data_IF_683582278700
#
_entry.id   IF_683582278700
#
_cell.length_a   1.000
_cell.length_b   1.000
_cell.length_c   1.000
_cell.angle_alpha   90.00
_cell.angle_beta   90.00
_cell.angle_gamma   90.00
#
_symmetry.space_group_name_H-M   'P 1'
#
loop_
_entity.id
_entity.type
_entity.pdbx_description
1 polymer ?
#
# COMPACT_ATOMS: atom_id res chain seq x y z
N UNK A 1 29.56 25.47 10.72
CA UNK A 1 28.25 24.60 10.00
C UNK A 1 27.58 23.86 10.15
N UNK A 2 26.42 24.10 10.75
CA UNK A 2 25.86 23.00 11.27
C UNK A 2 25.28 22.10 9.95
N UNK A 3 26.11 21.18 10.08
CA UNK A 3 25.60 19.45 9.02
C UNK A 3 23.89 19.57 9.34
N UNK A 4 23.50 19.65 8.05
CA UNK A 4 22.06 19.44 8.40
C UNK A 4 21.82 17.63 8.80
N UNK A 5 21.03 17.54 9.61
CA UNK A 5 20.86 16.26 9.74
C UNK A 5 20.21 15.17 8.99
N UNK A 6 21.24 14.20 9.06
CA UNK A 6 21.07 13.55 7.56
C UNK A 6 19.19 12.13 7.98
N UNK A 7 18.70 12.44 7.48
CA UNK A 7 16.84 11.95 7.70
C UNK A 7 17.35 10.26 6.86
N UNK A 8 16.08 9.68 7.28
CA UNK A 8 15.52 8.49 6.85
C UNK A 8 15.42 8.85 4.69
N UNK A 9 14.27 9.48 4.12
CA UNK A 9 14.31 10.16 2.91
C UNK A 9 15.85 10.02 2.51
N UNK A 10 17.05 10.52 3.43
CA UNK A 10 18.60 11.02 2.32
C UNK A 10 18.88 8.91 2.25
N UNK A 11 18.78 8.84 3.52
CA UNK A 11 19.15 7.01 3.09
C UNK A 11 18.23 6.52 2.07
N UNK A 12 16.93 6.69 1.99
CA UNK A 12 16.52 6.06 0.52
C UNK A 12 17.12 6.32 -0.62
N UNK A 13 17.77 7.71 -0.50
CA UNK A 13 18.24 8.05 -1.80
C UNK A 13 19.47 7.80 -1.94
N UNK A 14 20.04 7.36 -0.83
CA UNK A 14 21.32 7.13 -1.16
C UNK A 14 21.46 6.29 0.40
N UNK A 15 21.57 4.72 0.12
CA UNK A 15 21.72 3.88 0.69
C UNK A 15 23.09 4.13 1.87
N UNK A 16 24.50 3.88 0.85
CA UNK A 16 25.49 4.10 1.51
C UNK A 16 26.00 5.40 2.71
N UNK A 17 24.82 5.87 2.77
CA UNK A 17 24.97 6.90 3.92
C UNK A 17 24.63 6.53 5.30
N UNK A 18 24.00 5.32 5.27
CA UNK A 18 23.61 4.66 6.36
C UNK A 18 24.62 4.25 7.52
N UNK A 19 26.08 3.28 6.58
CA UNK A 19 27.04 3.29 7.30
C UNK A 19 27.85 4.54 7.91
N UNK A 20 27.77 5.85 7.52
CA UNK A 20 28.53 7.04 7.94
C UNK A 20 27.52 7.44 9.18
N UNK A 21 26.40 7.06 9.57
CA UNK A 21 25.91 7.11 10.96
C UNK A 21 25.77 6.66 12.02
N UNK A 22 26.21 7.31 13.25
CA UNK A 22 26.46 6.97 14.27
C UNK A 22 25.57 7.76 15.97
N UNK A 23 25.50 6.81 16.92
CA UNK A 23 25.15 7.74 17.57
C UNK A 23 23.62 7.72 17.93
N UNK A 24 23.39 8.81 17.93
CA UNK A 24 21.54 9.26 18.11
C UNK A 24 21.07 9.10 16.63
N UNK A 25 21.69 9.43 15.50
CA UNK A 25 21.27 9.87 14.47
C UNK A 25 20.80 8.27 14.06
N UNK A 26 22.19 7.99 13.93
CA UNK A 26 22.01 6.02 13.50
C UNK A 26 21.27 5.17 14.23
N UNK A 27 20.55 5.51 15.33
CA UNK A 27 19.37 5.35 16.35
C UNK A 27 17.77 5.47 15.57
N UNK A 28 17.82 6.85 15.64
CA UNK A 28 16.64 7.51 15.03
C UNK A 28 16.09 7.19 13.63
N UNK A 29 17.25 6.77 12.46
CA UNK A 29 16.93 5.99 11.35
C UNK A 29 16.95 4.94 11.66
N UNK A 30 17.32 4.25 12.04
CA UNK A 30 17.04 2.66 12.12
C UNK A 30 15.53 2.31 13.00
N UNK A 31 15.28 3.34 13.69
CA UNK A 31 13.93 3.01 14.70
C UNK A 31 12.89 3.64 13.64
N UNK A 32 12.60 4.75 12.72
CA UNK A 32 12.38 5.18 11.43
C UNK A 32 11.96 4.26 11.08
N UNK A 33 13.37 3.52 10.41
CA UNK A 33 12.93 2.49 9.44
C UNK A 33 12.50 1.45 9.29
N UNK A 34 12.60 0.57 10.56
CA UNK A 34 11.68 -0.36 10.93
C UNK A 34 10.29 0.33 11.43
N UNK A 35 9.93 1.51 11.79
CA UNK A 35 8.38 1.79 11.98
C UNK A 35 7.92 1.76 10.62
N UNK A 36 8.69 2.13 9.87
CA UNK A 36 7.81 2.51 8.76
C UNK A 36 8.30 1.43 7.82
N UNK A 37 8.58 -0.10 7.94
CA UNK A 37 8.81 -1.31 7.35
C UNK A 37 9.99 -1.42 5.83
N UNK A 38 10.85 -0.37 6.05
CA UNK A 38 11.69 0.23 5.16
C UNK A 38 12.99 -0.45 5.39
N UNK A 39 13.05 -1.06 6.72
CA UNK A 39 14.67 -1.17 7.26
C UNK A 39 15.22 -2.57 6.20
N UNK A 40 14.49 -3.58 5.57
CA UNK A 40 15.14 -4.34 4.90
C UNK A 40 14.67 -4.09 3.54
N UNK A 41 14.02 -3.02 3.30
CA UNK A 41 14.23 -2.35 2.17
C UNK A 41 15.72 -1.97 1.80
N UNK A 42 16.24 -0.98 2.69
CA UNK A 42 17.60 -0.75 3.06
C UNK A 42 18.56 -1.63 3.28
N UNK A 43 18.30 -2.67 3.75
CA UNK A 43 18.85 -3.37 3.73
C UNK A 43 19.72 -4.00 2.61
N UNK A 44 18.98 -4.50 1.84
CA UNK A 44 18.98 -4.96 0.33
C UNK A 44 19.38 -4.30 -0.44
N UNK A 45 19.86 -2.84 0.08
CA UNK A 45 20.71 -1.75 -0.94
C UNK A 45 22.13 -1.27 -0.84
N UNK A 46 22.33 -1.34 0.77
CA UNK A 46 23.61 -1.09 1.33
C UNK A 46 24.93 -2.49 1.13
N UNK A 47 26.09 -1.96 0.89
CA UNK A 47 27.06 -2.57 0.35
C UNK A 47 27.78 -3.17 2.37
N UNK A 48 27.03 -4.93 2.11
CA UNK A 48 27.47 -5.14 3.91
C UNK A 48 28.41 -5.52 4.25
N UNK A 49 29.69 -5.49 3.52
CA UNK A 49 31.58 -5.78 3.64
C UNK A 49 31.85 -4.29 4.67
N UNK A 50 30.62 -3.12 4.44
CA UNK A 50 31.00 -1.86 5.11
C UNK A 50 30.09 -2.00 6.21
N UNK A 51 29.56 -2.85 6.63
CA UNK A 51 28.22 -2.65 8.12
C UNK A 51 28.99 -3.57 8.99
N UNK A 52 29.01 -2.79 10.10
CA UNK A 52 29.62 -3.28 11.10
C UNK A 52 29.09 -2.98 12.67
N UNK A 53 29.54 -4.32 13.76
CA UNK A 53 29.07 -4.01 14.94
C UNK A 53 27.12 -4.00 14.95
N UNK A 54 26.52 -3.62 16.10
CA UNK A 54 25.34 -3.29 15.93
C UNK A 54 24.05 -2.68 14.69
N UNK A 55 25.01 -1.95 13.74
CA UNK A 55 24.74 -1.83 12.65
C UNK A 55 24.19 -3.13 11.48
N UNK A 56 25.94 -3.67 11.88
CA UNK A 56 25.23 -5.26 11.17
C UNK A 56 24.03 -6.48 11.48
N UNK A 57 24.26 -6.13 12.99
CA UNK A 57 23.24 -6.71 13.38
C UNK A 57 21.85 -6.72 13.48
N UNK A 58 21.31 -5.09 13.08
CA UNK A 58 20.25 -4.46 12.95
C UNK A 58 19.57 -4.98 11.46
N UNK A 59 20.57 -4.88 10.44
CA UNK A 59 20.40 -5.31 9.23
C UNK A 59 19.59 -6.94 8.63
N UNK A 60 20.91 -7.80 9.56
CA UNK A 60 20.99 -9.05 9.21
C UNK A 60 19.32 -9.73 9.87
N UNK A 61 19.35 -8.75 11.27
CA UNK A 61 17.30 -9.14 11.22
C UNK A 61 16.24 -8.78 10.58
N UNK A 62 16.61 -7.56 9.75
CA UNK A 62 15.47 -6.92 8.84
C UNK A 62 15.53 -8.40 7.74
N UNK A 63 16.91 -8.49 7.48
CA UNK A 63 16.95 -9.29 6.20
C UNK A 63 16.41 -10.43 6.62
N UNK A 64 15.90 -11.01 7.45
CA UNK A 64 15.88 -12.70 8.47
C UNK A 64 14.46 -12.60 7.85
N UNK A 65 13.96 -11.47 8.92
CA UNK A 65 12.46 -11.17 8.54
C UNK A 65 12.08 -10.99 7.53
N UNK A 66 11.95 -10.04 6.43
CA UNK A 66 11.90 -10.26 4.99
C UNK A 66 11.63 -11.37 4.14
N UNK A 67 13.12 -12.38 4.61
CA UNK A 67 13.39 -13.17 3.83
C UNK A 67 12.35 -14.15 4.34
N UNK A 68 11.85 -14.02 5.56
CA UNK A 68 11.20 -15.13 5.78
C UNK A 68 9.79 -15.02 5.44
N UNK A 69 9.24 -13.81 5.56
CA UNK A 69 8.52 -12.95 4.90
C UNK A 69 8.04 -12.92 3.42
N UNK A 70 8.87 -13.14 2.67
CA UNK A 70 8.96 -13.22 1.23
C UNK A 70 8.71 -15.23 1.07
N UNK A 71 9.55 -16.01 1.37
CA UNK A 71 8.85 -17.48 2.04
C UNK A 71 7.66 -17.74 2.12
N UNK A 72 6.82 -16.66 3.22
CA UNK A 72 5.75 -17.06 3.66
C UNK A 72 4.64 -16.90 2.34
N UNK A 73 4.84 -15.39 2.03
CA UNK A 73 3.73 -15.21 0.67
C UNK A 73 3.88 -15.99 -0.21
N UNK A 74 5.40 -16.73 -1.01
CA UNK A 74 5.32 -17.50 -1.76
C UNK A 74 4.72 -18.82 -1.76
N UNK A 75 5.03 -19.09 -0.10
CA UNK A 75 4.15 -20.71 -0.15
C UNK A 75 2.34 -20.20 -0.77
N UNK A 76 2.41 -19.15 0.53
CA UNK A 76 0.47 -18.78 0.24
C UNK A 76 -0.06 -18.68 -1.28
N UNK A 77 0.48 -18.12 -2.17
CA UNK A 77 1.16 -17.65 -3.28
C UNK A 77 0.85 -19.29 -4.17
N UNK A 78 1.15 -20.35 -4.06
CA UNK A 78 1.40 -21.57 -4.32
C UNK A 78 0.40 -22.40 -3.63
N UNK A 79 -0.27 -22.07 -2.43
CA UNK A 79 -1.20 -23.19 -1.66
C UNK A 79 -2.48 -22.65 -2.57
N UNK A 80 -2.98 -20.95 -2.71
CA UNK A 80 -4.10 -20.33 -3.49
C UNK A 80 -3.93 -20.86 -4.86
N UNK A 81 -2.91 -21.24 -5.80
CA UNK A 81 -2.89 -21.76 -7.10
C UNK A 81 -3.69 -23.10 -7.02
N UNK A 82 -3.35 -24.02 -6.00
CA UNK A 82 -4.09 -25.30 -6.24
C UNK A 82 -5.54 -25.22 -5.47
N UNK A 83 -5.97 -23.73 -4.88
CA UNK A 83 -7.21 -24.27 -3.89
C UNK A 83 -8.06 -23.27 -4.82
N UNK A 84 -8.00 -22.27 -5.77
CA UNK A 84 -8.54 -21.20 -6.62
C UNK A 84 -8.21 -22.07 -8.13
N UNK A 85 -7.82 -23.01 -8.31
CA UNK A 85 -7.67 -23.58 -9.96
C UNK A 85 -8.90 -24.11 -10.28
N UNK A 86 -10.66 -24.17 -9.69
CA UNK A 86 -11.59 -24.77 -9.98
C UNK A 86 -12.32 -23.36 -10.73
N UNK A 87 -12.10 -22.21 -10.23
CA UNK A 87 -12.34 -20.75 -10.85
C UNK A 87 -11.71 -20.79 -12.50
N UNK A 88 -13.42 -20.13 -13.10
CA UNK A 88 -13.16 -19.92 -14.65
C UNK A 88 -12.38 -18.80 -15.55
N UNK A 89 -11.99 -17.77 -14.35
CA UNK A 89 -11.79 -16.51 -14.88
C UNK A 89 -10.45 -16.12 -14.17
N UNK A 90 -10.16 -15.06 -14.30
CA UNK A 90 -9.07 -14.06 -13.56
C UNK A 90 -8.56 -13.83 -12.36
N UNK A 91 -7.28 -15.14 -11.78
CA UNK A 91 -7.60 -14.07 -10.09
C UNK A 91 -6.72 -13.45 -10.36
N UNK A 92 -6.23 -12.41 -10.01
CA UNK A 92 -5.60 -11.04 -10.20
C UNK A 92 -4.26 -11.07 -8.97
N UNK A 93 -3.27 -11.29 -8.80
CA UNK A 93 -2.79 -10.65 -7.29
C UNK A 93 -2.41 -9.19 -7.41
N UNK A 94 -2.16 -8.44 -6.59
CA UNK A 94 -1.96 -7.14 -6.21
C UNK A 94 -0.72 -6.91 -4.70
N UNK A 95 -0.09 -5.77 -4.84
CA UNK A 95 0.38 -5.49 -4.18
C UNK A 95 1.59 -6.65 -3.77
N UNK A 96 1.89 -6.84 -2.60
CA UNK A 96 3.09 -7.36 -2.27
C UNK A 96 3.39 -8.67 -3.16
N UNK A 97 2.17 -9.86 -2.85
CA UNK A 97 2.15 -10.71 -3.34
C UNK A 97 2.46 -10.81 -5.24
N UNK A 98 1.76 -9.58 -5.71
CA UNK A 98 2.03 -9.39 -7.29
C UNK A 98 3.59 -8.81 -7.45
N UNK A 99 3.73 -8.07 -6.71
CA UNK A 99 5.56 -8.17 -7.05
C UNK A 99 7.09 -8.76 -6.86
N UNK A 100 6.06 -10.13 -5.61
CA UNK A 100 6.70 -11.27 -5.77
C UNK A 100 6.54 -12.15 -6.67
N UNK A 101 5.50 -12.19 -7.10
CA UNK A 101 5.13 -13.35 -8.49
C UNK A 101 5.67 -12.65 -9.77
N UNK A 102 5.82 -11.38 -9.42
CA UNK A 102 6.77 -10.47 -10.87
C UNK A 102 8.12 -10.69 -10.78
N UNK A 103 8.28 -11.28 -9.92
CA UNK A 103 10.00 -11.12 -9.21
C UNK A 103 10.58 -9.54 -9.26
N UNK A 104 10.10 -8.66 -8.69
CA UNK A 104 10.20 -7.19 -9.26
C UNK A 104 11.59 -6.83 -7.91
N UNK A 105 12.47 -6.18 -8.48
CA UNK A 105 13.47 -5.75 -7.15
C UNK A 105 13.06 -5.17 -5.97
N UNK A 106 11.72 -4.04 -5.70
CA UNK A 106 11.26 -4.04 -4.71
C UNK A 106 10.44 -4.78 -4.12
N UNK A 107 10.23 -5.63 -4.41
CA UNK A 107 10.07 -7.26 -3.49
C UNK A 107 11.05 -7.42 -2.38
N UNK A 108 12.12 -7.37 -3.21
CA UNK A 108 13.54 -7.78 -1.81
C UNK A 108 13.51 -6.76 -0.45
N UNK A 109 13.47 -7.02 0.54
CA UNK A 109 13.26 -6.39 1.82
C UNK A 109 11.78 -6.30 1.69
N UNK A 110 11.03 -5.96 1.37
CA UNK A 110 9.75 -5.43 1.46
C UNK A 110 8.78 -6.56 2.61
N UNK A 111 8.24 -6.34 3.02
CA UNK A 111 7.28 -6.80 4.05
C UNK A 111 6.10 -6.82 3.87
N UNK A 112 5.22 -8.16 3.40
CA UNK A 112 3.35 -8.54 3.36
C UNK A 112 2.89 -8.30 4.49
N UNK A 113 1.84 -8.45 4.63
CA UNK A 113 0.83 -9.07 5.80
C UNK A 113 -0.06 -10.05 5.15
N UNK A 114 -0.28 -9.77 3.88
CA UNK A 114 -1.74 -10.42 3.34
C UNK A 114 -1.29 -10.61 1.81
N UNK A 115 -2.08 -11.55 1.24
CA UNK A 115 -2.08 -12.03 -0.54
C UNK A 115 -3.69 -11.31 -0.80
N UNK A 116 -3.14 -10.00 -1.25
CA UNK A 116 -4.89 -9.57 -1.78
C UNK A 116 -5.14 -10.18 -3.25
N UNK A 117 -6.06 -10.29 -3.52
CA UNK A 117 -6.37 -10.91 -4.93
C UNK A 117 -7.39 -9.76 -5.42
N UNK A 118 -7.57 -9.36 -6.74
CA UNK A 118 -8.88 -9.23 -7.29
C UNK A 118 -9.40 -10.08 -8.61
N UNK A 119 -10.67 -10.33 -8.52
CA UNK A 119 -11.58 -10.77 -8.86
C UNK A 119 -12.77 -10.57 -9.75
N UNK A 120 -12.96 -11.17 -10.46
CA UNK A 120 -14.31 -10.84 -11.10
C UNK A 120 -15.79 -10.70 -9.90
N UNK A 121 -16.28 -9.86 -9.83
CA UNK A 121 -17.62 -10.01 -8.82
C UNK A 121 -18.36 -11.46 -8.43
N UNK A 122 -18.87 -11.98 -9.84
CA UNK A 122 -18.98 -13.28 -9.70
C UNK A 122 -18.62 -14.33 -9.37
N UNK A 123 -17.52 -14.36 -9.27
CA UNK A 123 -15.84 -15.38 -8.77
C UNK A 123 -15.87 -14.84 -7.12
N UNK A 124 -16.42 -13.77 -6.51
CA UNK A 124 -16.12 -14.11 -5.29
C UNK A 124 -16.59 -14.73 -4.24
N UNK A 125 -17.72 -15.48 -4.16
CA UNK A 125 -18.73 -16.49 -3.55
C UNK A 125 -18.31 -17.83 -3.69
N UNK A 126 -17.66 -18.41 -4.89
CA UNK A 126 -16.74 -19.45 -5.13
C UNK A 126 -16.09 -19.31 -4.81
N UNK A 127 -15.05 -18.35 -4.57
CA UNK A 127 -13.48 -18.19 -4.41
C UNK A 127 -13.46 -18.28 -2.63
N UNK A 128 -14.41 -17.52 -2.01
CA UNK A 128 -14.74 -17.37 -0.19
C UNK A 128 -15.17 -18.92 -0.16
N UNK A 129 -15.91 -19.47 -0.65
CA UNK A 129 -15.98 -21.28 -0.63
C UNK A 129 -15.06 -21.85 -0.28
N UNK A 130 -13.90 -22.04 -1.66
CA UNK A 130 -13.21 -22.68 -2.18
C UNK A 130 -11.79 -22.18 -0.49
N UNK A 131 -11.81 -20.92 -0.40
CA UNK A 131 -11.26 -21.09 0.59
C UNK A 131 -11.57 -21.35 2.08
N UNK A 132 -12.35 -21.13 2.43
CA UNK A 132 -13.53 -22.18 3.31
C UNK A 132 -13.03 -23.21 3.89
N UNK A 133 -13.55 -24.32 2.72
CA UNK A 133 -13.17 -25.49 2.60
C UNK A 133 -11.84 -25.80 2.57
N UNK A 134 -11.12 -25.12 2.31
CA UNK A 134 -9.37 -25.42 2.37
C UNK A 134 -8.89 -24.75 3.59
N UNK A 135 -9.67 -24.22 4.99
CA UNK A 135 -9.30 -24.19 6.08
C UNK A 135 -9.12 -22.56 6.57
N UNK A 136 -9.28 -21.37 5.96
CA UNK A 136 -9.28 -20.27 5.58
C UNK A 136 -10.50 -20.02 6.79
N UNK A 137 -10.47 -19.10 7.77
CA UNK A 137 -12.04 -18.36 8.30
C UNK A 137 -11.87 -17.01 8.09
N UNK A 138 -13.10 -16.79 8.52
CA UNK A 138 -13.71 -15.28 8.30
C UNK A 138 -12.82 -14.71 10.08
N UNK A 139 -12.23 -13.42 9.65
CA UNK A 139 -11.36 -12.40 11.02
C UNK A 139 -12.81 -12.01 11.30
N UNK A 140 -13.72 -11.35 10.71
CA UNK A 140 -14.39 -10.42 10.78
C UNK A 140 -16.12 -11.33 11.04
N UNK A 141 -16.52 -12.12 11.75
CA UNK A 141 -17.57 -12.80 11.93
C UNK A 141 -18.88 -12.39 12.27
N UNK A 142 -18.90 -11.33 12.51
CA UNK A 142 -20.38 -10.92 13.19
C UNK A 142 -21.13 -9.95 11.97
N UNK A 143 -22.39 -9.89 11.92
CA UNK A 143 -23.77 -9.41 10.75
C UNK A 143 -22.97 -8.17 10.64
N UNK A 144 -22.72 -7.28 11.48
CA UNK A 144 -22.49 -6.21 10.48
C UNK A 144 -21.04 -5.99 10.38
N UNK A 145 -20.21 -6.70 10.60
CA UNK A 145 -18.78 -6.41 9.86
C UNK A 145 -19.02 -7.41 8.29
N UNK A 146 -20.22 -8.02 8.50
CA UNK A 146 -20.25 -8.81 7.10
C UNK A 146 -20.65 -8.23 5.61
N UNK A 147 -21.72 -7.33 7.08
CA UNK A 147 -22.48 -5.96 5.62
C UNK A 147 -21.94 -5.24 5.46
N UNK A 148 -20.61 -4.60 6.73
CA UNK A 148 -20.33 -3.74 6.15
C UNK A 148 -19.15 -3.85 4.83
N UNK A 149 -18.39 -4.76 4.94
CA UNK A 149 -17.83 -5.34 4.08
C UNK A 149 -18.21 -5.54 2.64
N UNK A 150 -19.60 -6.12 2.56
CA UNK A 150 -19.52 -6.84 1.15
C UNK A 150 -20.77 -6.16 1.10
N UNK A 151 -21.20 -4.59 1.53
CA UNK A 151 -21.89 -3.90 0.33
C UNK A 151 -20.85 -2.34 1.15
N UNK A 152 -19.97 -2.14 1.59
CA UNK A 152 -19.64 -0.80 2.06
C UNK A 152 -18.01 -0.87 1.14
N UNK A 153 -17.19 -1.87 1.19
CA UNK A 153 -16.35 -2.39 0.99
C UNK A 153 -16.23 -2.60 -0.44
N UNK A 154 -14.61 -2.95 -0.95
CA UNK A 154 -14.46 -3.15 -2.57
C UNK A 154 -13.68 -4.88 -2.16
N UNK A 155 -13.79 -4.67 -0.87
CA UNK A 155 -13.04 -6.29 -0.48
C UNK A 155 -14.28 -7.45 0.30
N UNK A 156 -14.20 -8.51 0.60
CA UNK A 156 -14.55 -9.09 1.69
C UNK A 156 -13.89 -9.28 2.73
N UNK A 157 -14.46 -9.33 3.90
CA UNK A 157 -14.21 -9.97 5.53
C UNK A 157 -12.85 -10.95 5.30
N UNK A 158 -11.57 -10.28 5.77
CA UNK A 158 -10.55 -10.43 5.57
C UNK A 158 -10.34 -12.06 5.72
N UNK A 159 -9.96 -13.14 5.31
CA UNK A 159 -10.05 -14.56 5.69
C UNK A 159 -8.49 -14.77 6.30
N UNK A 160 -8.56 -15.76 7.29
CA UNK A 160 -7.04 -15.90 7.94
C UNK A 160 -7.12 -17.84 7.73
N UNK A 161 -6.12 -18.34 7.17
CA UNK A 161 -5.51 -19.81 7.45
C UNK A 161 -5.68 -20.05 9.12
N UNK A 162 -6.52 -20.90 9.38
CA UNK A 162 -6.36 -21.67 10.59
C UNK A 162 -5.26 -21.54 11.07
N UNK A 163 -4.28 -22.84 10.33
CA UNK A 163 -3.07 -23.43 10.93
C UNK A 163 -1.76 -22.31 10.63
N UNK A 164 -1.44 -21.56 9.27
CA UNK A 164 -0.69 -20.35 8.83
C UNK A 164 -0.39 -19.37 9.63
N UNK A 165 -1.50 -18.57 9.73
CA UNK A 165 -2.00 -17.55 10.02
C UNK A 165 -2.30 -16.42 8.98
N UNK A 166 -1.82 -16.88 7.76
CA UNK A 166 -1.38 -16.11 6.36
C UNK A 166 -3.41 -15.32 6.61
N UNK A 167 -2.93 -14.15 5.79
CA UNK A 167 -4.33 -13.58 5.63
C UNK A 167 -4.49 -13.34 4.21
N UNK A 168 -5.88 -13.53 3.80
CA UNK A 168 -6.12 -13.54 2.15
C UNK A 168 -7.55 -12.36 2.19
N UNK A 169 -7.36 -11.27 1.21
CA UNK A 169 -8.45 -10.91 0.85
C UNK A 169 -8.64 -10.78 -0.23
N UNK A 170 -10.13 -10.63 -0.53
CA UNK A 170 -10.49 -11.35 -1.69
C UNK A 170 -10.99 -9.72 -2.29
N UNK A 171 -10.52 -8.89 -3.02
CA UNK A 171 -10.81 -7.69 -4.02
C UNK A 171 -12.14 -7.94 -5.18
N UNK A 172 -13.16 -6.63 -4.98
CA UNK A 172 -13.92 -6.55 -6.23
C UNK A 172 -13.57 -5.22 -6.80
N UNK A 173 -12.96 -4.68 -6.62
CA UNK A 173 -12.42 -2.94 -6.89
C UNK A 173 -11.25 -2.49 -6.20
N UNK A 174 -10.91 -1.58 -6.46
CA UNK A 174 -9.61 -1.14 -6.17
C UNK A 174 -10.16 0.13 -5.20
N UNK A 175 -11.23 0.83 -5.17
CA UNK A 175 -11.79 1.50 -4.04
C UNK A 175 -13.30 1.49 -3.64
N UNK A 176 -13.52 1.47 -2.75
CA UNK A 176 -15.18 0.95 -2.04
C UNK A 176 -16.08 1.17 -3.09
N UNK A 177 -17.62 1.18 -3.27
CA UNK A 177 -18.28 1.18 -4.00
C UNK A 177 -19.32 2.27 -4.03
N UNK A 178 -19.12 2.92 -2.11
CA UNK A 178 -19.55 4.15 -1.79
C UNK A 178 -18.60 5.37 -1.70
N UNK A 179 -17.08 5.23 -2.27
CA UNK A 179 -16.67 6.18 -3.04
C UNK A 179 -16.51 7.35 -3.99
N UNK A 180 -16.58 8.70 -3.72
CA UNK A 180 -17.05 9.67 -5.12
C UNK A 180 -15.88 9.06 -6.54
N UNK A 181 -15.35 8.75 -5.94
CA UNK A 181 -14.15 7.43 -7.55
C UNK A 181 -14.77 6.95 -7.57
N UNK A 182 -14.97 6.25 -8.95
CA UNK A 182 -15.59 4.93 -9.39
C UNK A 182 -14.87 4.50 -10.52
N UNK A 183 -13.70 4.09 -10.20
CA UNK A 183 -12.64 3.29 -11.52
C UNK A 183 -13.59 1.75 -11.62
N UNK A 184 -14.16 1.70 -12.79
CA UNK A 184 -14.41 0.16 -13.39
C UNK A 184 -13.58 -0.49 -12.97
N UNK A 185 -14.06 -1.68 -12.29
CA UNK A 185 -13.17 -2.76 -12.07
C UNK A 185 -13.09 -3.84 -13.47
N UNK A 186 -13.80 -3.28 -14.34
CA UNK A 186 -14.27 -4.22 -15.42
C UNK A 186 -12.88 -3.86 -16.37
N UNK A 187 -12.60 -2.81 -15.95
CA UNK A 187 -11.35 -2.24 -17.01
C UNK A 187 -10.42 -3.01 -16.44
N UNK A 188 -10.02 -2.68 -15.32
CA UNK A 188 -9.22 -3.16 -14.60
C UNK A 188 -8.62 -5.16 -14.79
N UNK A 189 -9.44 -5.43 -15.19
CA UNK A 189 -9.55 -7.12 -14.95
C UNK A 189 -9.70 -7.07 -16.49
N UNK A 190 -10.04 -7.02 -17.48
CA UNK A 190 -9.91 -6.84 -18.85
C UNK A 190 -9.00 -6.50 -19.50
N UNK A 191 -7.72 -5.09 -18.32
CA UNK A 191 -6.23 -5.01 -18.78
C UNK A 191 -5.38 -6.34 -18.12
N UNK A 192 -6.11 -6.73 -17.55
CA UNK A 192 -4.27 -7.89 -16.52
C UNK A 192 -3.99 -8.40 -17.46
N UNK A 193 -2.62 -8.95 -16.80
CA UNK A 193 -1.69 -9.35 -17.76
C UNK A 193 -1.75 -10.77 -16.81
N UNK A 194 -1.27 -11.66 -17.83
CA UNK A 194 -1.12 -13.11 -17.25
C UNK A 194 0.37 -13.23 -16.49
N UNK A 195 0.84 -13.78 -15.49
CA UNK A 195 2.25 -14.01 -14.85
C UNK A 195 2.74 -15.05 -15.45
N UNK A 196 4.20 -14.91 -16.32
CA UNK A 196 4.67 -16.28 -16.73
C UNK A 196 4.57 -17.24 -15.84
N UNK A 197 4.75 -18.79 -15.94
CA UNK A 197 4.42 -19.86 -15.43
C UNK A 197 3.69 -20.18 -14.21
N UNK A 198 2.56 -19.12 -14.02
CA UNK A 198 1.71 -19.27 -12.77
C UNK A 198 0.39 -19.31 -13.37
N UNK A 199 -0.56 -19.44 -12.57
CA UNK A 199 -2.52 -19.71 -12.93
C UNK A 199 -2.62 -18.30 -12.58
N UNK A 200 -2.14 -17.22 -11.83
CA UNK A 200 -2.58 -16.17 -11.67
C UNK A 200 -2.25 -14.74 -12.73
N UNK A 201 -3.06 -13.62 -12.62
CA UNK A 201 -2.90 -12.55 -13.03
C UNK A 201 -2.10 -11.22 -12.43
N UNK A 202 -2.11 -10.28 -13.09
CA UNK A 202 -1.16 -8.83 -12.53
C UNK A 202 -1.69 -8.22 -13.20
N UNK A 203 -2.21 -6.51 -12.49
CA UNK A 203 -2.96 -5.72 -13.08
C UNK A 203 -1.68 -5.13 -13.99
N UNK A 204 -2.07 -4.32 -15.59
CA UNK A 204 -1.28 -3.76 -15.86
C UNK A 204 -0.52 -2.71 -15.55
N UNK A 205 0.53 -2.61 -16.08
CA UNK A 205 1.81 -1.60 -15.44
C UNK A 205 1.14 -0.12 -14.81
N UNK A 206 0.37 0.22 -15.81
CA UNK A 206 -0.13 1.61 -15.60
C UNK A 206 -1.03 1.63 -14.41
N UNK A 207 -1.99 0.18 -14.56
CA UNK A 207 -3.38 -0.29 -13.36
C UNK A 207 -2.59 -0.43 -11.97
N UNK A 208 -1.42 -0.72 -12.06
CA UNK A 208 -0.45 -0.99 -10.69
C UNK A 208 -0.19 0.00 -9.97
N UNK A 209 0.45 1.01 -10.85
CA UNK A 209 0.77 2.59 -10.14
C UNK A 209 -0.01 2.89 -10.02
N UNK A 210 -1.49 3.13 -10.77
CA UNK A 210 -2.58 3.42 -10.33
C UNK A 210 -3.57 3.40 -9.40
N UNK A 211 -3.79 1.97 -8.72
CA UNK A 211 -3.88 0.86 -7.88
C UNK A 211 -3.57 1.70 -6.79
N UNK A 212 -1.79 1.67 -6.29
CA UNK A 212 -0.98 2.65 -5.34
C UNK A 212 -0.88 4.16 -4.95
N UNK A 213 -1.17 4.68 -6.04
CA UNK A 213 -1.71 5.42 -5.75
C UNK A 213 -3.33 5.72 -5.57
N UNK A 214 -4.34 5.66 -5.59
CA UNK A 214 -5.68 5.69 -5.01
C UNK A 214 -5.43 4.89 -3.51
N UNK A 215 -5.00 3.56 -3.70
CA UNK A 215 -4.50 3.27 -1.93
C UNK A 215 -4.19 4.46 -0.85
N UNK A 216 -2.90 4.84 -1.30
CA UNK A 216 -2.34 5.83 -0.57
C UNK A 216 -3.27 7.27 -0.91
N UNK A 217 -3.27 7.99 -1.40
CA UNK A 217 -3.82 9.29 -1.69
C UNK A 217 -5.29 9.69 -1.30
N UNK A 218 -6.37 8.27 -1.73
CA UNK A 218 -7.97 8.30 -1.50
C UNK A 218 -8.48 7.39 -0.41
N UNK A 219 -7.72 6.47 -0.33
CA UNK A 219 -8.87 5.13 0.44
C UNK A 219 -7.95 4.93 1.65
N UNK A 220 -6.79 4.75 2.06
CA UNK A 220 -5.51 4.44 2.44
C UNK A 220 -5.40 5.56 3.99
N UNK A 221 -4.53 5.37 4.99
CA UNK A 221 -4.59 6.63 5.82
C UNK A 221 -2.97 6.91 5.61
N UNK A 222 -2.65 7.98 5.52
CA UNK A 222 -1.15 8.74 5.10
C UNK A 222 -0.75 8.57 6.21
N UNK A 223 -1.09 8.11 7.46
CA UNK A 223 -0.03 7.99 8.38
C UNK A 223 1.43 7.01 8.03
N UNK A 224 2.40 7.48 8.20
CA UNK A 224 3.40 6.60 7.86
C UNK A 224 3.59 5.89 6.69
N UNK A 225 2.65 6.95 5.33
CA UNK A 225 2.74 6.46 4.08
C UNK A 225 4.01 6.08 2.77
N UNK A 226 5.05 6.40 4.23
CA UNK A 226 6.41 6.66 3.43
C UNK A 226 6.83 5.21 2.53
N UNK A 227 6.33 4.05 2.52
CA UNK A 227 7.01 3.36 2.28
C UNK A 227 5.77 2.98 0.84
N UNK A 228 4.95 2.86 1.05
CA UNK A 228 3.78 3.06 -0.05
C UNK A 228 4.07 4.10 -0.95
N UNK A 229 4.57 4.99 -1.00
CA UNK A 229 5.34 5.94 -1.83
C UNK A 229 6.68 5.52 -2.37
N UNK A 230 7.33 4.75 -1.81
CA UNK A 230 8.57 4.09 -2.14
C UNK A 230 8.14 3.30 -2.97
N UNK A 231 7.19 2.24 -2.78
CA UNK A 231 6.96 1.38 -3.70
C UNK A 231 6.66 1.93 -4.80
N UNK A 232 5.29 3.22 -4.64
CA UNK A 232 4.61 4.00 -6.03
C UNK A 232 6.06 4.15 -7.12
N UNK A 233 7.35 5.02 -5.91
CA UNK A 233 8.95 5.52 -7.08
C UNK A 233 9.22 4.48 -7.75
N UNK A 234 9.43 3.11 -7.01
CA UNK A 234 10.07 1.67 -7.58
C UNK A 234 9.52 1.05 -9.26
N UNK A 235 8.21 1.14 -8.39
CA UNK A 235 7.26 0.87 -9.78
C UNK A 235 7.44 1.69 -10.99
N UNK A 236 7.26 3.16 -10.75
CA UNK A 236 7.56 4.25 -11.82
C UNK A 236 8.78 4.03 -12.13
N UNK A 237 9.75 3.49 -11.50
CA UNK A 237 11.32 3.76 -12.26
C UNK A 237 11.26 1.97 -13.31
N UNK A 238 10.89 0.85 -12.61
CA UNK A 238 10.60 -0.51 -13.34
C UNK A 238 9.66 0.14 -14.67
N UNK A 239 8.76 0.58 -14.70
CA UNK A 239 7.74 0.29 -15.84
C UNK A 239 7.92 1.72 -17.03
N UNK A 240 9.27 2.52 -16.25
CA UNK A 240 9.43 3.31 -17.28
C UNK A 240 10.04 2.91 -18.52
N UNK A 241 10.41 1.91 -17.86
CA UNK A 241 11.50 1.26 -19.06
C UNK A 241 11.00 0.72 -20.11
N UNK A 242 9.59 0.37 -20.08
CA UNK A 242 8.10 0.57 -21.21
C UNK A 242 8.08 1.61 -22.53
N UNK A 243 7.71 1.34 -23.59
CA UNK A 243 7.88 2.43 -24.78
C UNK A 243 6.59 2.76 -24.09
N UNK A 244 6.24 4.17 -23.80
CA UNK A 244 5.32 5.51 -23.96
C UNK A 244 4.33 4.75 -22.32
N UNK A 245 5.03 4.39 -21.41
CA UNK A 245 4.78 4.35 -20.64
C UNK A 245 4.15 5.43 -19.48
N UNK A 246 4.71 6.64 -19.48
CA UNK A 246 4.49 7.83 -19.34
C UNK A 246 2.68 8.57 -20.23
N UNK A 247 2.69 8.08 -21.10
CA UNK A 247 1.48 8.90 -21.95
C UNK A 247 0.67 7.86 -21.65
N UNK A 248 0.77 6.55 -21.74
CA UNK A 248 -0.28 5.52 -21.31
C UNK A 248 -0.81 5.47 -19.61
N UNK A 249 0.10 5.92 -18.90
CA UNK A 249 -0.32 5.94 -17.32
C UNK A 249 -1.12 7.14 -17.01
N UNK A 250 -0.83 8.46 -17.93
CA UNK A 250 -1.42 9.69 -17.44
C UNK A 250 -2.93 9.69 -18.32
N UNK A 251 -2.98 8.81 -19.48
CA UNK A 251 -4.42 8.63 -20.41
C UNK A 251 -5.42 7.44 -19.23
N UNK A 252 -4.54 6.46 -19.26
CA UNK A 252 -5.13 5.11 -18.07
C UNK A 252 -5.71 5.99 -17.15
N UNK A 253 -5.09 7.05 -16.13
CA UNK A 253 -5.44 7.76 -15.02
C UNK A 253 -6.70 8.21 -15.27
N UNK A 254 -6.91 9.15 -16.29
CA UNK A 254 -8.42 9.91 -17.32
C UNK A 254 -9.21 9.23 -17.21
N UNK A 255 -8.92 8.16 -18.19
CA UNK A 255 -9.82 7.08 -18.24
C UNK A 255 -10.98 6.50 -16.76
N UNK A 256 -9.71 6.24 -16.38
CA UNK A 256 -10.26 5.26 -14.66
C UNK A 256 -10.86 6.75 -13.57
N UNK A 257 -10.54 7.93 -13.93
CA UNK A 257 -10.86 9.06 -13.09
C UNK A 257 -10.19 9.00 -12.22
N UNK A 258 -9.05 8.67 -11.83
CA UNK A 258 -7.67 8.33 -11.02
C UNK A 258 -6.51 9.68 -11.17
N UNK A 259 -6.74 10.76 -11.75
CA UNK A 259 -5.39 11.87 -12.16
C UNK A 259 -5.28 12.15 -11.03
N UNK A 260 -6.41 12.12 -10.14
CA UNK A 260 -6.05 13.13 -8.62
C UNK A 260 -5.36 12.65 -7.77
N UNK A 261 -5.64 11.26 -7.21
CA UNK A 261 -4.58 10.44 -6.85
C UNK A 261 -3.24 10.38 -7.20
N UNK A 262 -3.49 10.11 -8.59
CA UNK A 262 -2.10 9.84 -9.73
C UNK A 262 -1.38 11.00 -9.50
N UNK A 263 -1.93 12.58 -9.17
CA UNK A 263 -0.88 13.83 -9.09
C UNK A 263 -0.23 14.26 -8.05
N UNK A 264 -0.93 13.65 -6.90
CA UNK A 264 -0.46 13.45 -5.20
C UNK A 264 0.89 12.56 -5.19
N UNK A 265 0.32 11.40 -5.87
CA UNK A 265 1.83 10.12 -5.44
C UNK A 265 2.74 10.71 -6.68
N UNK A 266 2.60 11.42 -7.64
CA UNK A 266 3.90 11.43 -8.54
C UNK A 266 4.61 12.74 -7.96
N UNK A 267 3.37 13.79 -7.02
CA UNK A 267 3.90 15.38 -6.69
C UNK A 267 5.06 15.01 -5.82
N UNK A 268 5.01 13.94 -4.71
CA UNK A 268 5.40 13.19 -3.98
C UNK A 268 6.74 12.77 -4.11
N UNK A 269 6.60 11.43 -4.97
CA UNK A 269 7.92 10.97 -5.34
C UNK A 269 8.97 12.50 -6.23
N UNK A 270 8.05 12.78 -7.00
CA UNK A 270 9.44 13.72 -7.40
C UNK A 270 9.60 14.47 -6.95
N UNK A 271 9.01 15.29 -5.37
CA UNK A 271 9.75 16.33 -4.28
C UNK A 271 10.28 15.80 -3.31
N UNK A 272 10.44 13.99 -2.87
CA UNK A 272 10.54 13.89 -2.03
C UNK A 272 11.75 13.19 -1.79
N UNK A 273 11.08 11.59 -3.23
CA UNK A 273 12.20 10.73 -3.58
C UNK A 273 13.10 10.93 -4.56
N UNK A 274 13.07 12.78 -5.25
CA UNK A 274 13.75 12.99 -6.80
C UNK A 274 13.54 12.11 -8.00
N UNK A 275 12.00 11.86 -7.80
CA UNK A 275 11.51 10.77 -9.20
C UNK A 275 11.80 11.75 -10.28
N UNK A 276 12.50 11.47 -11.21
CA UNK A 276 12.42 12.59 -12.69
C UNK A 276 11.19 11.55 -13.57
N UNK A 277 10.75 10.51 -13.34
CA UNK A 277 9.76 9.91 -14.25
C UNK A 277 8.49 10.67 -13.33
N UNK A 278 8.56 10.70 -12.47
CA UNK A 278 7.38 11.51 -11.33
C UNK A 278 7.10 13.07 -11.87
N UNK A 279 7.98 13.34 -12.31
CA UNK A 279 8.15 14.80 -12.67
C UNK A 279 7.25 14.98 -13.91
N UNK A 280 8.05 13.92 -14.98
CA UNK A 280 7.29 13.87 -16.05
C UNK A 280 5.80 13.55 -16.40
N UNK A 281 5.61 12.60 -15.59
CA UNK A 281 3.80 12.32 -15.22
C UNK A 281 3.09 13.86 -14.53
N UNK A 282 3.70 14.71 -14.00
CA UNK A 282 3.18 15.61 -13.08
C UNK A 282 2.72 16.57 -13.84
N UNK A 283 3.76 17.13 -14.82
CA UNK A 283 3.63 17.98 -16.13
C UNK A 283 2.50 17.90 -16.23
N UNK A 284 2.36 16.60 -16.70
CA UNK A 284 1.00 16.37 -17.89
C UNK A 284 -0.28 16.31 -17.03
N UNK A 285 0.01 16.21 -15.59
CA UNK A 285 -1.50 16.32 -14.90
C UNK A 285 -1.65 17.47 -14.09
N UNK A 286 -1.09 18.79 -13.94
CA UNK A 286 -1.43 20.05 -13.87
C UNK A 286 -2.70 20.56 -13.98
N UNK A 287 -3.78 19.92 -14.94
CA UNK A 287 -4.81 20.69 -15.13
C UNK A 287 -5.83 19.92 -13.79
N UNK A 288 -5.31 18.52 -13.50
CA UNK A 288 -5.62 17.66 -12.40
C UNK A 288 -5.07 18.29 -11.18
N UNK A 289 -4.38 18.97 -10.87
CA UNK A 289 -3.84 19.48 -9.43
C UNK A 289 -5.22 20.37 -9.18
N UNK A 290 -5.21 20.48 -7.44
CA UNK A 290 -6.42 21.11 -6.64
C UNK A 290 -6.19 22.64 -7.46
N UNK A 291 -7.26 23.78 -6.78
CA UNK A 291 -7.27 24.65 -7.21
C UNK A 291 -6.57 25.56 -5.99
N UNK A 292 -6.01 26.69 -6.39
CA UNK A 292 -5.49 27.10 -5.01
C UNK A 292 -6.52 28.01 -4.23
N UNK A 293 -6.67 27.98 -3.33
CA UNK A 293 -5.45 27.91 -2.28
C UNK A 293 -5.60 25.96 -1.26
N UNK A 294 -6.28 25.48 -1.77
CA UNK A 294 -6.65 24.23 -1.28
C UNK A 294 -5.52 23.15 -1.74
N UNK A 295 -4.67 23.19 -2.92
CA UNK A 295 -3.58 22.47 -3.49
C UNK A 295 -2.67 22.47 -2.30
N UNK A 296 -2.09 23.69 -1.61
CA UNK A 296 -0.92 24.23 -1.25
C UNK A 296 -1.42 23.35 0.14
N UNK A 297 -2.98 23.57 1.09
CA UNK A 297 -3.04 23.27 2.27
C UNK A 297 -2.71 21.32 2.18
N UNK A 298 -3.37 20.95 0.74
CA UNK A 298 -3.36 19.20 1.21
C UNK A 298 -1.80 18.78 0.88
N UNK A 299 -1.30 19.51 -0.03
CA UNK A 299 0.21 19.19 -0.20
C UNK A 299 1.12 18.80 1.24
N UNK A 300 0.81 20.41 2.07
CA UNK A 300 1.53 20.40 3.67
C UNK A 300 1.16 19.43 4.01
N UNK A 301 -0.37 19.14 4.40
CA UNK A 301 -1.09 18.22 5.48
C UNK A 301 -0.44 16.74 5.04
N UNK A 302 -0.18 16.39 3.54
CA UNK A 302 0.21 14.99 3.59
C UNK A 302 1.78 14.98 3.76
N UNK A 303 2.53 16.04 3.39
CA UNK A 303 4.24 16.03 3.66
C UNK A 303 4.15 15.76 4.76
N UNK A 304 3.54 16.27 6.07
CA UNK A 304 3.88 16.14 7.32
C UNK A 304 3.44 14.56 7.52
N UNK A 305 2.57 14.09 6.94
CA UNK A 305 1.96 12.51 7.11
C UNK A 305 3.19 11.63 6.39
N UNK A 306 3.96 11.69 5.22
CA UNK A 306 4.52 11.38 4.05
C UNK A 306 6.09 10.50 5.12
N UNK A 307 6.02 12.32 5.41
CA UNK A 307 7.96 12.24 6.52
C UNK A 307 7.19 11.69 7.67
N UNK A 308 8.68 10.75 8.24
CA UNK A 308 8.30 9.86 9.65
C UNK A 308 8.89 10.89 10.43
N UNK A 309 8.06 10.46 11.86
CA UNK A 309 8.33 11.68 12.92
C UNK A 309 9.59 11.37 13.63
N UNK A 310 9.75 11.88 14.07
CA UNK A 310 11.10 11.24 15.20
C UNK A 310 10.61 11.17 16.24
N UNK A 311 10.68 9.51 16.57
CA UNK A 311 10.22 8.70 17.68
C UNK A 311 10.28 9.39 18.95
N UNK A 312 11.46 10.25 19.19
CA UNK A 312 12.08 10.78 20.60
C UNK A 312 10.90 12.40 20.98
N UNK A 313 10.06 13.02 19.54
CA UNK A 313 9.44 14.23 19.69
C UNK A 313 7.83 13.50 20.09
N UNK A 314 6.92 14.34 21.32
CA UNK A 314 6.14 14.26 20.70
C UNK A 314 5.41 15.55 20.00
N UNK A 315 4.54 15.61 18.44
CA UNK A 315 4.22 17.21 17.79
C UNK A 315 2.67 16.77 17.60
N UNK A 316 1.88 17.80 18.43
CA UNK A 316 0.93 17.95 18.37
C UNK A 316 0.01 18.56 16.73
N UNK A 317 1.20 18.67 16.11
CA UNK A 317 0.85 19.14 14.53
C UNK A 317 0.28 17.81 13.58
N UNK A 318 1.11 16.90 13.99
CA UNK A 318 0.92 15.68 13.06
C UNK A 318 -0.18 15.42 13.76
N UNK A 319 -0.77 15.08 14.70
CA UNK A 319 -2.02 14.76 15.33
C UNK A 319 -3.28 15.35 14.66
N UNK A 320 -3.32 16.91 14.59
CA UNK A 320 -3.90 17.60 13.82
C UNK A 320 -4.02 17.34 12.45
N UNK A 321 -2.82 17.23 11.62
CA UNK A 321 -3.02 16.50 10.36
C UNK A 321 -3.40 15.52 10.33
N UNK A 322 -3.09 14.23 10.94
CA UNK A 322 -3.32 13.05 10.56
C UNK A 322 -4.97 12.91 11.05
N UNK A 323 -6.00 13.42 11.87
CA UNK A 323 -7.13 14.13 11.96
C UNK A 323 -8.15 14.43 10.79
N UNK A 324 -7.40 15.39 10.31
CA UNK A 324 -7.46 16.53 9.22
C UNK A 324 -7.70 15.55 7.70
N UNK A 325 -6.93 14.71 7.52
CA UNK A 325 -6.62 13.82 6.80
C UNK A 325 -7.65 12.18 6.86
N UNK A 326 -7.53 11.59 7.94
CA UNK A 326 -8.38 11.06 8.48
C UNK A 326 -9.63 11.43 7.98
N UNK A 327 -10.22 12.57 8.43
CA UNK A 327 -11.82 13.17 8.01
C UNK A 327 -11.71 12.99 6.56
N UNK A 328 -11.33 13.78 5.94
CA UNK A 328 -11.24 13.53 4.57
C UNK A 328 -10.95 12.17 3.72
N UNK A 329 -10.41 11.42 4.24
CA UNK A 329 -10.49 9.97 3.53
C UNK A 329 -11.93 9.66 3.98
N UNK A 330 -12.19 9.34 4.81
CA UNK A 330 -13.70 9.17 5.54
C UNK A 330 -14.66 9.89 4.58
N UNK A 331 -14.82 11.34 4.26
CA UNK A 331 -15.43 11.79 3.39
C UNK A 331 -15.16 11.77 2.02
N UNK A 332 -14.14 10.80 1.50
CA UNK A 332 -14.08 10.26 0.15
C UNK A 332 -14.17 9.21 0.25
N UNK A 333 -14.78 8.10 1.16
CA UNK A 333 -14.70 6.80 1.15
C UNK A 333 -16.41 6.55 0.88
N UNK A 334 -17.21 7.49 2.04
CA UNK A 334 -18.38 6.89 2.46
C UNK A 334 -18.88 8.62 2.44
N UNK A 335 -20.14 8.88 1.83
CA UNK A 335 -21.42 9.90 2.51
C UNK A 335 -21.44 10.12 3.58
N UNK A 336 -21.59 11.31 4.32
CA UNK A 336 -21.50 11.69 5.71
C UNK A 336 -23.06 10.97 6.21
N UNK A 337 -23.42 10.41 6.07
CA UNK A 337 -24.99 9.77 6.48
C UNK A 337 -24.74 8.18 6.92
N UNK A 338 -23.59 7.80 6.30
CA UNK A 338 -22.83 6.55 6.22
C UNK A 338 -21.99 6.77 7.38
N UNK A 339 -21.06 7.29 7.06
CA UNK A 339 -20.20 7.34 8.54
C UNK A 339 -20.49 7.81 9.29
N UNK A 340 -21.90 8.89 10.00
CA UNK A 340 -22.28 8.74 11.10
C UNK A 340 -22.94 7.57 11.95
N UNK A 341 -23.66 6.94 10.83
CA UNK A 341 -23.97 5.57 11.59
C UNK A 341 -23.17 4.36 12.14
N UNK A 342 -21.88 4.45 11.20
CA UNK A 342 -20.17 4.01 11.45
C UNK A 342 -20.16 4.10 12.31
N UNK A 343 -19.66 5.11 12.79
CA UNK A 343 -19.20 5.69 13.91
C UNK A 343 -20.17 5.67 14.95
N UNK A 344 -21.49 6.00 15.13
CA UNK A 344 -22.06 5.63 16.05
C UNK A 344 -22.63 4.18 16.60
N UNK A 345 -22.60 3.50 15.66
CA UNK A 345 -22.41 1.50 15.90
C UNK A 345 -20.91 1.51 16.94
N UNK A 346 -19.80 2.18 16.38
CA UNK A 346 -18.29 1.81 17.07
C UNK A 346 -18.35 2.66 17.85
N UNK A 347 -19.07 3.51 18.52
CA UNK A 347 -19.16 3.78 19.84
C UNK A 347 -20.14 3.17 20.64
N UNK A 348 -21.01 2.60 20.50
CA UNK A 348 -22.38 1.87 21.20
C UNK A 348 -20.91 0.35 21.16
N UNK A 349 -20.58 -0.13 20.35
CA UNK A 349 -19.66 -1.32 20.63
C UNK A 349 -18.13 -1.29 21.61
N UNK A 350 -17.79 0.50 21.57
CA UNK A 350 -16.80 0.74 22.67
C UNK A 350 -17.13 1.08 23.55
N UNK A 351 -18.59 1.15 24.28
CA UNK A 351 -19.39 2.21 24.83
C UNK A 351 -20.04 1.29 25.77
N UNK A 352 -20.11 0.10 25.17
CA UNK A 352 -20.81 -1.64 25.74
C UNK A 352 -19.89 -2.01 26.64
N UNK A 353 -19.60 -2.03 27.92
CA UNK A 353 -19.04 -2.91 28.55
C UNK A 353 -19.61 -4.00 27.97
N UNK A 354 -18.78 -5.43 27.53
CA UNK A 354 -18.90 -6.64 27.90
C UNK A 354 -20.20 -7.16 28.79
N UNK A 355 -21.44 -8.01 28.76
CA UNK A 355 -21.78 -8.57 29.78
C UNK A 355 -21.34 -10.05 29.56
N UNK A 356 -20.25 -9.99 29.99
CA UNK A 356 -20.30 -11.75 30.40
C UNK A 356 -19.00 -12.59 29.54
N UNK A 357 -17.82 -12.07 29.64
CA UNK A 357 -16.88 -13.53 29.95
C UNK A 357 -15.97 -13.33 31.03
#
# INVERSE_FOLDING_TARGET
MVTADITLIDILLHPPLLTKLEGRELTRVLRQARYTGLLGFIEARVDRDKTAGKLADHLLSARIHADYNNQTISWEIDRLASVLKPLSGPVILLKGAAYKALELGLAQGRLASDVDLLLPKPQLGPAERLLLHAGWSHMKADEYDQHYYRDWMHELPPLQHNERGTVVDLHHGILPPTARLKPDPLKLISAARPIANSPFFTLSSEDTVLHRAAHLFYDGDLTNGLRELVDINELLSVFAKQPQFVQRTVSRAHELGLSRPLYYAVHFCGELLRSAVASQIESKLESSAPGFPVRQLALSLMRLQLIPTDPDKRESVHKIASNLLYLRSHWLRMPPTMLARHLLTQVRRRGGIRPGQ
#
